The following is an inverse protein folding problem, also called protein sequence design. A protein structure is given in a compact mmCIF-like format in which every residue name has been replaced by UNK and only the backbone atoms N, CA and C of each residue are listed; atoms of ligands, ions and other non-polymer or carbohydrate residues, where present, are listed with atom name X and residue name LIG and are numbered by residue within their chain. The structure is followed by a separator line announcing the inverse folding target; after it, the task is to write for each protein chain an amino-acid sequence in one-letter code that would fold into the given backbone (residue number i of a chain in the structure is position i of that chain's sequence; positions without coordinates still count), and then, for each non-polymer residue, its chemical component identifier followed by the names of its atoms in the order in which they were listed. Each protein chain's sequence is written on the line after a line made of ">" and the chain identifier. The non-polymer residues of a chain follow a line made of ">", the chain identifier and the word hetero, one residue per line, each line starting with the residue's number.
data_IF_773318010116
#
_entry.id   IF_773318010116
#
_cell.length_a   1.000
_cell.length_b   1.000
_cell.length_c   1.000
_cell.angle_alpha   90.00
_cell.angle_beta   90.00
_cell.angle_gamma   90.00
#
_symmetry.space_group_name_H-M   'P 1'
#
loop_
_entity.id
_entity.type
_entity.pdbx_description
1 polymer ?
#
# COMPACT_ATOMS: atom_id res chain seq x y z
N UNK A 1 1.93 43.20 40.67
CA UNK A 1 3.00 43.55 41.49
C UNK A 1 4.09 42.24 41.96
N UNK A 2 4.10 41.22 40.76
CA UNK A 2 6.30 41.64 41.06
C UNK A 2 6.33 42.07 42.10
N UNK A 3 7.52 41.36 43.08
CA UNK A 3 8.89 40.37 42.25
C UNK A 3 9.10 39.40 43.40
N UNK A 4 10.32 38.66 42.65
CA UNK A 4 10.62 37.60 44.04
C UNK A 4 10.56 36.49 43.67
N UNK A 5 10.35 35.35 43.39
CA UNK A 5 11.06 34.25 43.77
C UNK A 5 11.92 33.73 42.51
N UNK A 6 13.38 33.34 42.93
CA UNK A 6 14.16 32.07 42.61
C UNK A 6 14.23 32.72 41.26
N UNK A 7 15.57 33.69 40.84
CA UNK A 7 16.34 33.45 40.16
C UNK A 7 17.94 32.96 40.99
N UNK A 8 17.75 31.53 41.46
CA UNK A 8 19.26 31.30 41.57
C UNK A 8 20.40 30.15 40.97
N UNK A 9 20.55 30.47 39.64
CA UNK A 9 21.49 29.61 38.87
C UNK A 9 23.06 30.06 39.22
N UNK A 10 23.49 29.96 40.25
CA UNK A 10 25.24 30.17 40.18
C UNK A 10 26.11 28.75 40.01
N UNK A 11 26.91 29.43 38.96
CA UNK A 11 28.29 28.92 38.87
C UNK A 11 28.62 27.78 38.59
N UNK A 12 29.09 27.70 37.23
CA UNK A 12 30.21 26.56 36.63
C UNK A 12 30.10 25.05 36.63
N UNK A 13 29.45 24.23 37.99
CA UNK A 13 29.59 22.92 37.63
C UNK A 13 27.79 22.74 37.46
N UNK A 14 26.75 23.67 37.51
CA UNK A 14 25.22 23.53 37.62
C UNK A 14 24.92 23.69 36.74
N UNK A 15 25.47 24.25 36.03
CA UNK A 15 25.20 25.02 34.17
C UNK A 15 24.42 23.63 33.50
N UNK A 16 25.35 22.89 33.24
CA UNK A 16 25.14 21.47 32.77
C UNK A 16 23.63 20.63 33.21
N UNK A 17 23.64 20.93 34.41
CA UNK A 17 22.39 20.07 34.93
C UNK A 17 21.32 20.71 35.13
N UNK A 18 20.99 22.55 34.75
CA UNK A 18 19.65 22.98 34.89
C UNK A 18 19.23 22.58 33.19
N UNK A 19 20.27 23.30 31.85
CA UNK A 19 19.63 22.35 30.85
C UNK A 19 19.75 20.90 30.44
N UNK A 20 20.28 20.13 31.32
CA UNK A 20 19.61 18.45 31.04
C UNK A 20 18.08 18.38 31.76
N UNK A 21 17.85 19.10 32.85
CA UNK A 21 16.81 19.21 33.19
C UNK A 21 15.48 19.97 32.50
N UNK A 22 15.84 20.85 32.26
CA UNK A 22 14.60 21.45 31.01
C UNK A 22 14.35 21.02 29.76
N UNK A 23 15.70 20.07 28.91
CA UNK A 23 15.62 19.74 28.33
C UNK A 23 14.57 18.45 28.37
N UNK A 24 14.73 17.55 29.60
CA UNK A 24 13.91 16.56 30.07
C UNK A 24 12.76 16.78 30.29
N UNK A 25 12.34 18.00 30.74
CA UNK A 25 11.06 18.43 30.92
C UNK A 25 10.15 18.64 29.26
N UNK A 26 10.61 19.48 28.92
CA UNK A 26 11.13 19.67 27.25
C UNK A 26 10.37 18.15 26.69
N UNK A 27 10.80 17.38 26.61
CA UNK A 27 10.78 15.70 25.57
C UNK A 27 10.14 15.33 26.40
N UNK A 28 9.67 15.38 27.69
CA UNK A 28 8.40 15.34 29.16
C UNK A 28 7.23 15.60 28.24
N UNK A 29 7.03 16.83 28.01
CA UNK A 29 6.33 17.53 27.17
C UNK A 29 5.70 16.76 26.06
N UNK A 30 6.63 16.62 25.29
CA UNK A 30 5.97 16.00 24.20
C UNK A 30 5.90 14.73 23.98
N UNK A 31 6.37 13.95 24.77
CA UNK A 31 5.77 12.53 24.85
C UNK A 31 4.26 12.57 25.65
N UNK A 32 4.16 14.32 26.46
CA UNK A 32 2.56 13.38 27.06
C UNK A 32 1.74 14.12 25.93
N UNK A 33 2.02 14.89 24.66
CA UNK A 33 1.11 15.44 23.64
C UNK A 33 1.20 14.26 22.97
N UNK A 34 1.91 13.37 22.64
CA UNK A 34 2.27 12.40 21.75
C UNK A 34 1.24 11.16 22.21
N UNK A 35 0.86 11.00 23.86
CA UNK A 35 0.02 9.79 24.55
C UNK A 35 -1.57 11.22 24.22
N UNK A 36 -1.83 12.06 24.46
CA UNK A 36 -2.69 12.62 24.33
C UNK A 36 -3.29 12.27 22.85
N UNK A 37 -2.30 12.50 21.50
CA UNK A 37 -2.46 12.25 19.86
C UNK A 37 -3.07 10.96 20.17
N UNK A 38 -2.24 10.08 20.48
CA UNK A 38 -2.73 8.20 20.41
C UNK A 38 -4.54 8.49 21.11
N UNK A 39 -4.78 8.75 22.14
CA UNK A 39 -6.26 9.50 22.83
C UNK A 39 -7.18 9.65 21.93
N UNK A 40 -6.58 10.57 20.84
CA UNK A 40 -7.88 11.56 20.05
C UNK A 40 -8.02 11.13 18.65
N UNK A 41 -6.84 9.64 18.11
CA UNK A 41 -7.19 8.81 17.04
C UNK A 41 -8.25 8.31 16.96
N UNK A 42 -9.15 8.41 15.68
CA UNK A 42 -10.09 8.09 15.51
C UNK A 42 -9.67 6.41 14.82
N UNK A 43 -8.35 6.51 14.25
CA UNK A 43 -7.79 5.46 12.66
C UNK A 43 -6.67 5.37 13.36
N UNK A 44 -6.03 4.17 12.87
CA UNK A 44 -4.70 4.11 12.97
C UNK A 44 -3.87 5.41 11.98
N UNK A 45 -4.61 5.17 11.05
CA UNK A 45 -3.60 6.27 9.54
C UNK A 45 -3.78 8.01 10.70
N UNK A 46 -4.33 8.27 11.84
CA UNK A 46 -4.24 9.29 12.30
C UNK A 46 -2.63 9.39 13.73
N UNK A 47 -2.72 8.00 14.29
CA UNK A 47 -1.36 8.06 14.40
C UNK A 47 -0.29 8.37 14.31
N UNK A 48 -0.25 9.72 13.23
CA UNK A 48 0.86 9.60 12.46
C UNK A 48 1.32 11.13 13.27
N UNK A 49 0.50 12.36 14.00
CA UNK A 49 0.58 13.41 14.89
C UNK A 49 0.70 12.64 16.20
N UNK A 50 0.86 11.44 16.43
CA UNK A 50 1.63 11.14 17.82
C UNK A 50 2.71 10.33 17.85
N UNK A 51 3.18 9.86 16.43
CA UNK A 51 4.69 9.50 15.81
C UNK A 51 5.91 10.94 15.89
N UNK A 52 4.93 11.79 15.19
CA UNK A 52 5.93 13.06 15.60
C UNK A 52 6.15 13.88 16.82
N UNK A 53 5.12 14.26 17.85
CA UNK A 53 5.40 14.22 18.73
C UNK A 53 6.04 13.29 19.33
N UNK A 54 6.17 11.99 19.69
CA UNK A 54 6.92 11.31 20.15
C UNK A 54 8.66 11.05 19.23
N UNK A 55 8.20 11.82 18.21
CA UNK A 55 9.92 11.89 17.28
C UNK A 55 10.23 13.48 18.26
N UNK A 56 9.66 14.30 17.91
CA UNK A 56 10.28 15.34 18.84
C UNK A 56 10.52 15.11 20.27
N UNK A 57 10.14 14.32 21.24
CA UNK A 57 10.92 13.69 22.44
C UNK A 57 12.02 12.98 22.62
N UNK A 58 11.94 12.32 21.50
CA UNK A 58 13.53 11.16 21.40
C UNK A 58 14.56 12.11 20.73
N UNK A 59 13.79 13.07 20.04
CA UNK A 59 15.14 14.06 19.97
C UNK A 59 15.71 15.38 20.93
N UNK A 60 14.79 15.79 21.67
CA UNK A 60 14.83 16.73 23.04
C UNK A 60 15.63 15.49 23.95
N UNK A 61 15.05 14.86 24.40
CA UNK A 61 15.38 14.03 25.39
C UNK A 61 15.54 12.49 25.07
N UNK A 62 17.08 12.32 24.42
CA UNK A 62 17.36 10.56 24.07
C UNK A 62 17.38 9.77 24.65
N UNK A 63 17.60 10.15 26.17
CA UNK A 63 17.71 9.16 27.25
C UNK A 63 16.10 9.04 27.84
N UNK A 64 15.11 9.44 27.15
CA UNK A 64 14.10 9.13 27.79
C UNK A 64 13.11 8.04 27.13
N UNK A 65 13.59 6.50 27.92
CA UNK A 65 13.16 5.31 27.56
C UNK A 65 11.54 5.43 26.59
N UNK A 66 10.96 5.52 27.58
CA UNK A 66 9.50 5.76 27.52
C UNK A 66 9.11 6.31 25.71
N UNK A 67 9.54 7.56 25.49
CA UNK A 67 9.86 8.08 24.25
C UNK A 67 9.82 7.28 23.31
N UNK A 68 11.43 6.58 23.15
CA UNK A 68 11.28 5.30 22.14
C UNK A 68 10.38 4.30 22.45
N UNK A 69 9.95 3.67 24.10
CA UNK A 69 9.39 2.57 23.69
C UNK A 69 7.68 3.12 22.80
N UNK A 70 7.42 4.24 23.08
CA UNK A 70 5.94 4.86 22.78
C UNK A 70 5.93 4.98 21.18
N UNK A 71 7.07 5.58 20.74
CA UNK A 71 7.51 6.11 19.31
C UNK A 71 7.72 4.49 18.62
N UNK A 72 8.39 3.51 18.93
CA UNK A 72 8.15 2.42 18.33
C UNK A 72 6.91 1.38 18.38
N UNK A 73 5.64 1.49 19.43
CA UNK A 73 4.50 0.87 19.49
C UNK A 73 3.74 2.17 18.18
N UNK A 74 3.77 3.31 18.16
CA UNK A 74 3.20 3.63 17.22
C UNK A 74 3.35 3.91 15.84
N UNK A 75 4.95 3.28 15.32
CA UNK A 75 5.29 3.26 14.39
C UNK A 75 5.23 1.57 14.00
N UNK A 76 5.04 0.67 14.81
CA UNK A 76 4.37 -0.30 14.71
C UNK A 76 3.06 -0.58 13.83
N UNK A 77 2.08 -0.04 14.60
CA UNK A 77 0.84 0.47 13.99
C UNK A 77 0.68 0.81 12.62
N UNK A 78 1.46 2.07 12.58
CA UNK A 78 1.39 2.48 11.35
C UNK A 78 2.14 1.81 10.05
N UNK A 79 2.24 0.58 10.59
CA UNK A 79 3.08 -0.29 9.39
C UNK A 79 5.13 0.42 9.23
N UNK A 80 5.24 1.05 9.68
CA UNK A 80 6.46 1.62 9.56
C UNK A 80 7.79 0.44 10.47
N UNK A 81 7.70 -0.41 10.47
CA UNK A 81 8.13 -2.07 10.96
C UNK A 81 10.03 -1.84 11.15
N UNK A 82 10.47 -1.38 10.17
CA UNK A 82 12.07 -0.55 10.36
C UNK A 82 12.13 0.41 11.37
N UNK A 83 10.89 1.52 11.03
CA UNK A 83 11.32 2.37 12.07
C UNK A 83 11.06 1.86 13.56
N UNK A 84 10.05 1.29 13.55
CA UNK A 84 9.43 0.31 14.69
C UNK A 84 10.43 -0.27 15.46
N UNK A 85 11.09 -1.49 14.94
CA UNK A 85 12.45 -1.95 15.41
C UNK A 85 13.42 -0.57 15.69
N UNK A 86 14.08 0.11 14.99
CA UNK A 86 14.88 0.80 15.60
C UNK A 86 15.04 1.23 16.75
N UNK A 87 13.41 2.12 16.94
CA UNK A 87 13.05 2.72 18.28
C UNK A 87 12.76 1.75 19.63
N UNK A 88 12.26 0.60 19.55
CA UNK A 88 12.65 -0.43 20.78
C UNK A 88 13.98 -1.23 20.16
N UNK A 89 14.76 -1.24 20.06
CA UNK A 89 15.94 -1.22 20.68
C UNK A 89 16.84 0.21 20.80
N UNK A 90 16.36 0.96 20.69
CA UNK A 90 17.04 2.01 21.50
C UNK A 90 16.20 2.00 22.55
N UNK A 91 14.98 1.95 23.22
CA UNK A 91 14.54 1.71 24.30
C UNK A 91 15.14 0.27 25.47
N UNK A 92 15.46 -0.73 24.26
CA UNK A 92 16.07 -1.66 25.22
C UNK A 92 17.33 -1.49 25.79
N UNK A 93 18.29 -0.65 24.79
CA UNK A 93 19.32 -0.13 24.86
C UNK A 93 19.37 0.98 26.46
N UNK A 94 18.46 1.58 26.80
CA UNK A 94 18.63 2.64 27.25
C UNK A 94 17.84 2.31 28.94
N UNK A 95 17.20 0.87 28.58
CA UNK A 95 16.31 -0.01 29.93
C UNK A 95 16.67 -1.46 29.32
N UNK A 96 17.65 -2.28 29.48
CA UNK A 96 17.99 -3.48 29.25
C UNK A 96 17.05 -4.42 30.36
N UNK A 97 16.91 -4.36 31.22
CA UNK A 97 16.07 -4.92 32.86
C UNK A 97 14.87 -4.57 32.97
N UNK A 98 14.30 -3.93 32.01
CA UNK A 98 12.93 -3.51 31.79
C UNK A 98 11.77 -4.79 31.89
N UNK A 99 11.00 -4.79 32.70
CA UNK A 99 10.16 -5.85 33.11
C UNK A 99 9.47 -6.33 31.86
N UNK A 100 9.22 -5.46 30.93
CA UNK A 100 8.28 -5.81 29.60
C UNK A 100 9.58 -5.73 28.56
N UNK A 101 10.95 -5.33 29.11
CA UNK A 101 12.24 -5.94 27.76
C UNK A 101 12.05 -7.62 27.21
N UNK A 102 11.35 -8.40 27.36
CA UNK A 102 11.84 -9.57 26.85
C UNK A 102 10.14 -9.47 25.91
N UNK A 103 9.00 -9.10 26.26
CA UNK A 103 8.05 -8.39 25.16
C UNK A 103 8.37 -7.38 24.22
N UNK A 104 9.36 -6.11 24.16
CA UNK A 104 9.99 -5.84 23.67
C UNK A 104 10.72 -6.22 22.32
N UNK A 105 11.84 -7.66 23.24
CA UNK A 105 12.37 -8.80 22.11
C UNK A 105 11.50 -9.16 21.36
N UNK A 106 10.57 -10.16 21.90
CA UNK A 106 9.48 -11.17 20.92
C UNK A 106 8.76 -9.77 20.13
N UNK A 107 8.35 -8.46 20.22
CA UNK A 107 7.66 -7.68 19.38
C UNK A 107 8.69 -7.34 18.45
N UNK A 108 9.75 -6.95 18.42
CA UNK A 108 11.13 -7.32 17.11
C UNK A 108 11.19 -8.40 16.51
N UNK A 109 10.99 -9.73 17.15
CA UNK A 109 10.97 -10.47 16.08
C UNK A 109 9.89 -10.61 15.45
N UNK A 110 8.15 -10.23 15.72
CA UNK A 110 7.16 -10.34 15.02
C UNK A 110 7.19 -9.36 13.63
N UNK A 111 8.08 -8.30 13.99
CA UNK A 111 8.04 -6.97 13.20
C UNK A 111 8.90 -7.45 11.99
N UNK A 112 9.70 -8.14 12.25
CA UNK A 112 10.89 -8.61 11.34
C UNK A 112 9.84 -9.46 10.38
N UNK A 113 9.42 -10.42 10.86
CA UNK A 113 8.66 -11.09 10.02
C UNK A 113 7.49 -10.77 9.12
N UNK A 114 7.49 -9.49 9.49
CA UNK A 114 6.25 -8.98 8.84
C UNK A 114 6.77 -8.05 7.89
N UNK A 115 7.78 -7.38 8.24
CA UNK A 115 8.77 -6.86 7.43
C UNK A 115 9.01 -7.91 6.08
N UNK A 116 9.53 -9.31 6.19
CA UNK A 116 9.79 -9.98 5.51
C UNK A 116 8.42 -10.27 4.57
N UNK A 117 7.51 -10.67 5.07
CA UNK A 117 6.18 -10.62 4.47
C UNK A 117 5.85 -9.60 3.70
N UNK A 118 6.00 -8.72 4.39
CA UNK A 118 5.61 -7.42 3.66
C UNK A 118 7.04 -7.28 1.90
N UNK A 119 7.73 -7.17 2.38
CA UNK A 119 8.72 -7.90 0.83
C UNK A 119 8.65 -8.60 0.29
N UNK A 120 8.49 -9.78 0.93
CA UNK A 120 7.72 -10.70 -0.46
C UNK A 120 6.41 -10.05 -1.49
N UNK A 121 5.45 -10.18 -0.96
CA UNK A 121 4.37 -9.26 -1.17
C UNK A 121 4.73 -8.18 -1.91
N UNK A 122 5.48 -7.26 -1.82
CA UNK A 122 6.11 -5.49 -2.67
C UNK A 122 6.87 -6.37 -3.85
N UNK A 123 7.75 -7.67 -4.02
CA UNK A 123 7.90 -8.37 -4.59
C UNK A 123 7.26 -8.75 -5.89
N UNK A 124 5.95 -8.79 -6.06
CA UNK A 124 5.50 -8.96 -6.75
C UNK A 124 4.75 -7.88 -7.82
N UNK A 125 5.36 -6.75 -7.20
CA UNK A 125 4.93 -5.58 -7.97
C UNK A 125 5.72 -5.53 -9.56
N UNK A 126 5.03 -5.22 -10.73
CA UNK A 126 5.73 -4.97 -12.01
C UNK A 126 5.03 -5.37 -13.15
N UNK A 127 5.58 -5.68 -14.29
CA UNK A 127 4.96 -6.44 -15.11
C UNK A 127 4.31 -7.85 -14.97
N UNK A 128 3.84 -8.41 -15.67
CA UNK A 128 2.83 -9.60 -15.38
C UNK A 128 2.55 -9.93 -17.04
N UNK A 129 2.43 -10.84 -17.62
CA UNK A 129 2.41 -11.35 -18.79
C UNK A 129 1.04 -12.33 -18.30
N UNK A 130 -0.53 -12.82 -18.81
CA UNK A 130 -1.29 -14.07 -18.72
C UNK A 130 -0.76 -14.99 -19.77
N UNK A 131 -1.86 -16.22 -19.56
CA UNK A 131 -1.88 -17.36 -20.64
C UNK A 131 -1.89 -17.08 -21.78
N UNK A 132 -2.45 -15.28 -22.25
CA UNK A 132 -3.02 -14.75 -23.48
C UNK A 132 -2.16 -14.20 -24.65
N UNK A 133 -0.69 -14.40 -23.57
CA UNK A 133 0.22 -13.06 -23.81
C UNK A 133 -0.17 -11.72 -23.80
N UNK A 134 -1.52 -11.28 -22.84
CA UNK A 134 -1.65 -9.89 -22.49
C UNK A 134 -0.89 -9.25 -21.38
N UNK A 135 -0.12 -8.46 -20.94
CA UNK A 135 0.81 -7.46 -20.44
C UNK A 135 -0.46 -6.87 -18.93
N UNK A 136 0.23 -6.95 -18.28
CA UNK A 136 -0.68 -6.40 -16.82
C UNK A 136 0.35 -5.69 -15.91
N UNK A 137 0.34 -4.69 -15.39
CA UNK A 137 0.75 -3.69 -14.10
C UNK A 137 0.28 -4.46 -13.25
N UNK A 138 1.37 -5.28 -11.95
CA UNK A 138 1.01 -5.05 -10.50
C UNK A 138 1.11 -4.34 -9.74
N UNK A 139 0.26 -3.61 -9.51
CA UNK A 139 0.93 -2.91 -8.43
C UNK A 139 0.14 -2.68 -6.78
N UNK A 140 0.73 -2.54 -5.78
CA UNK A 140 0.67 -3.09 -4.59
C UNK A 140 0.46 -1.75 -3.50
N UNK A 141 -0.12 -2.22 -2.90
CA UNK A 141 -0.63 -1.13 -1.29
C UNK A 141 -1.00 -1.85 -0.31
N UNK A 142 0.32 -1.89 0.52
CA UNK A 142 -0.22 -2.93 2.03
C UNK A 142 -0.61 -4.48 1.28
N UNK A 143 -1.47 -4.78 1.75
CA UNK A 143 -2.05 -5.94 1.64
C UNK A 143 -3.21 -6.43 0.29
N UNK A 144 -3.42 -5.41 -0.65
CA UNK A 144 -4.13 -4.92 -2.04
C UNK A 144 -3.33 -4.88 -2.77
N UNK A 145 -3.66 -5.72 -3.94
CA UNK A 145 -3.08 -5.84 -5.40
C UNK A 145 -4.06 -5.13 -6.40
N UNK A 146 -3.29 -4.66 -7.11
CA UNK A 146 -4.09 -3.88 -8.34
C UNK A 146 -3.64 -4.26 -9.59
N UNK A 147 -4.35 -5.18 -9.98
CA UNK A 147 -3.69 -5.79 -12.02
C UNK A 147 -4.03 -5.01 -12.80
N UNK A 148 -4.08 -4.18 -13.54
CA UNK A 148 -4.21 -3.48 -14.49
C UNK A 148 -3.60 -3.88 -16.03
N UNK A 149 -4.53 -4.30 -16.50
CA UNK A 149 -4.16 -4.35 -18.13
C UNK A 149 -2.66 -3.29 -19.02
N UNK A 150 -1.93 -3.98 -19.65
CA UNK A 150 -1.33 -2.86 -20.23
C UNK A 150 -1.31 -3.34 -21.76
N UNK A 151 -1.30 -2.37 -22.83
CA UNK A 151 -0.77 -2.56 -24.26
C UNK A 151 0.38 -2.74 -24.17
N UNK A 152 1.57 -2.31 -23.51
CA UNK A 152 3.00 -2.85 -23.91
C UNK A 152 3.62 -3.06 -22.43
N UNK A 153 4.94 -3.98 -22.75
CA UNK A 153 5.33 -3.65 -21.08
C UNK A 153 5.82 -2.41 -20.35
N UNK A 154 6.57 -1.34 -21.13
CA UNK A 154 6.70 -0.18 -20.99
C UNK A 154 5.75 1.01 -20.74
N UNK A 155 4.61 0.61 -21.14
CA UNK A 155 3.47 1.57 -21.11
C UNK A 155 2.92 2.67 -19.90
N UNK A 156 4.20 3.36 -19.35
CA UNK A 156 4.08 4.16 -17.98
C UNK A 156 3.49 5.52 -19.06
N UNK A 157 3.19 5.66 -19.99
CA UNK A 157 2.84 7.27 -20.61
C UNK A 157 2.67 7.22 -22.03
N UNK A 158 2.11 6.23 -22.79
CA UNK A 158 1.03 6.32 -24.03
C UNK A 158 -0.01 6.67 -23.70
N UNK A 159 -0.17 7.96 -23.83
CA UNK A 159 -1.64 8.74 -24.94
C UNK A 159 -0.80 8.88 -25.82
N UNK A 160 -2.17 8.10 -26.69
CA UNK A 160 -2.12 8.00 -28.05
C UNK A 160 -2.22 9.32 -29.00
N UNK A 161 -1.28 10.23 -29.52
CA UNK A 161 -0.91 10.73 -30.67
C UNK A 161 -0.71 10.37 -31.57
N UNK A 162 -1.13 9.70 -32.33
CA UNK A 162 -1.03 9.99 -34.38
C UNK A 162 -1.52 11.45 -34.84
N UNK A 163 -0.68 12.52 -34.84
CA UNK A 163 -0.61 13.49 -35.84
C UNK A 163 -0.81 12.85 -37.37
N UNK A 164 -1.18 13.39 -38.17
CA UNK A 164 -1.51 12.99 -39.85
C UNK A 164 -2.38 12.05 -39.79
N UNK A 165 -3.59 12.20 -40.90
CA UNK A 165 -4.57 11.14 -41.59
C UNK A 165 -5.34 10.57 -40.78
N UNK A 166 -6.66 11.13 -40.47
CA UNK A 166 -8.21 10.84 -40.27
C UNK A 166 -8.34 9.73 -39.26
N UNK A 167 -9.54 9.85 -38.47
CA UNK A 167 -9.87 9.31 -37.28
C UNK A 167 -10.21 7.52 -37.86
N UNK A 168 -9.15 6.83 -37.50
CA UNK A 168 -8.94 5.61 -37.56
C UNK A 168 -9.21 5.54 -36.19
N UNK A 169 -10.14 4.55 -35.68
CA UNK A 169 -10.98 3.59 -34.23
C UNK A 169 -9.37 3.21 -33.95
N UNK A 170 -8.31 3.72 -33.05
CA UNK A 170 -7.12 2.88 -32.51
C UNK A 170 -7.98 1.52 -31.41
N UNK A 171 -8.05 0.75 -31.91
CA UNK A 171 -8.38 -0.89 -31.84
C UNK A 171 -8.78 -0.68 -29.97
N UNK A 172 -10.39 -0.58 -29.79
CA UNK A 172 -10.52 -0.28 -28.39
C UNK A 172 -10.00 -1.13 -27.19
N UNK A 173 -8.75 -0.41 -26.70
CA UNK A 173 -7.63 -1.08 -25.92
C UNK A 173 -8.50 -1.31 -24.65
N UNK A 174 -9.57 -2.21 -24.37
CA UNK A 174 -10.10 -2.23 -22.82
C UNK A 174 -9.16 -2.43 -22.01
N UNK A 175 -9.49 -1.65 -20.84
CA UNK A 175 -8.75 -1.98 -19.48
C UNK A 175 -9.80 -2.82 -18.78
N UNK A 176 -8.97 -3.80 -18.14
CA UNK A 176 -9.14 -5.13 -17.31
C UNK A 176 -8.41 -4.83 -15.77
N UNK A 177 -9.17 -4.63 -15.24
CA UNK A 177 -8.55 -4.45 -13.41
C UNK A 177 -8.85 -5.45 -12.76
N UNK A 178 -8.24 -5.73 -11.89
CA UNK A 178 -8.26 -6.96 -10.90
C UNK A 178 -8.02 -5.89 -9.54
N UNK A 179 -8.94 -5.93 -8.62
CA UNK A 179 -8.86 -5.54 -6.67
C UNK A 179 -8.73 -6.06 -5.71
N UNK A 180 -7.67 -6.75 -5.73
CA UNK A 180 -7.77 -7.87 -4.92
C UNK A 180 -6.73 -7.58 -3.46
N UNK A 181 -7.24 -8.28 -2.40
CA UNK A 181 -6.60 -8.55 -1.19
C UNK A 181 -5.93 -10.21 -0.95
N UNK A 182 -4.85 -9.72 -0.61
CA UNK A 182 -4.03 -10.52 -0.72
C UNK A 182 -4.24 -11.01 1.31
N UNK A 183 -4.40 -12.58 1.09
CA UNK A 183 -4.37 -13.46 2.60
C UNK A 183 -3.68 -14.10 2.66
N UNK A 184 -2.24 -14.36 3.05
CA UNK A 184 -1.83 -15.88 3.07
C UNK A 184 -0.86 -16.06 1.09
N UNK A 185 -1.09 -16.68 1.16
CA UNK A 185 -1.42 -17.53 -0.52
C UNK A 185 -2.23 -17.19 -1.25
N UNK A 186 -3.72 -16.76 -0.86
CA UNK A 186 -4.70 -16.54 -1.28
C UNK A 186 -4.98 -14.71 -1.66
N UNK A 187 -5.92 -14.72 -2.56
CA UNK A 187 -6.26 -13.61 -2.98
C UNK A 187 -7.73 -13.60 -3.62
N UNK A 188 -8.47 -12.17 -2.85
CA UNK A 188 -9.28 -12.16 -3.41
C UNK A 188 -10.29 -10.82 -3.46
N UNK A 189 -11.54 -10.39 -4.03
CA UNK A 189 -11.43 -9.30 -4.42
C UNK A 189 -12.47 -9.61 -5.40
N UNK A 190 -12.19 -8.19 -6.13
CA UNK A 190 -13.40 -7.45 -7.26
C UNK A 190 -12.22 -6.92 -8.74
N UNK A 191 -12.89 -8.31 -10.17
CA UNK A 191 -12.53 -7.44 -11.15
C UNK A 191 -13.52 -6.99 -12.32
N UNK A 192 -12.67 -5.87 -12.99
CA UNK A 192 -13.88 -5.20 -13.51
C UNK A 192 -12.99 -5.06 -14.92
N UNK A 193 -13.65 -5.12 -16.22
CA UNK A 193 -13.45 -4.85 -17.82
C UNK A 193 -14.36 -3.58 -18.40
N UNK A 194 -13.92 -2.52 -18.81
CA UNK A 194 -14.73 -1.59 -19.53
C UNK A 194 -15.61 -2.05 -20.39
N UNK A 195 -16.25 -0.89 -20.44
CA UNK A 195 -17.48 -1.08 -21.94
C UNK A 195 -17.01 -0.99 -23.26
N UNK A 196 -16.82 -1.49 -24.24
CA UNK A 196 -16.90 -0.83 -25.79
C UNK A 196 -18.06 -0.83 -26.95
N UNK A 197 -17.38 -0.16 -27.85
CA UNK A 197 -18.11 -0.46 -28.89
C UNK A 197 -17.52 -1.30 -29.88
N UNK A 198 -17.90 -2.18 -30.05
CA UNK A 198 -17.79 -2.78 -30.87
C UNK A 198 -18.72 -2.41 -32.58
N UNK A 199 -18.21 -2.10 -33.34
CA UNK A 199 -19.25 -1.31 -34.42
C UNK A 199 -19.78 -0.32 -34.11
N UNK A 200 -21.29 -0.31 -34.12
CA UNK A 200 -22.59 0.56 -33.74
C UNK A 200 -23.08 0.06 -32.02
N UNK A 201 -22.41 -1.01 -31.89
CA UNK A 201 -22.99 -1.85 -30.72
C UNK A 201 -21.74 -1.46 -29.28
N UNK A 202 -22.55 -1.00 -28.23
CA UNK A 202 -21.97 -0.96 -26.86
C UNK A 202 -22.15 -2.16 -25.99
N UNK A 203 -21.21 -3.16 -26.01
CA UNK A 203 -21.60 -3.72 -24.95
C UNK A 203 -21.04 -3.38 -23.43
N UNK A 204 -21.57 -3.78 -22.76
CA UNK A 204 -21.53 -3.20 -21.50
C UNK A 204 -20.57 -3.19 -20.69
N UNK A 205 -19.87 -2.91 -19.97
CA UNK A 205 -19.11 -3.20 -19.11
C UNK A 205 -18.92 -4.37 -17.87
N UNK A 206 -17.80 -5.28 -18.01
CA UNK A 206 -18.08 -6.81 -17.08
C UNK A 206 -17.20 -6.50 -15.74
N UNK A 207 -17.86 -7.21 -14.84
CA UNK A 207 -17.02 -7.83 -13.74
C UNK A 207 -17.71 -8.20 -13.14
N UNK A 208 -17.42 -8.86 -11.84
CA UNK A 208 -17.48 -9.88 -10.91
C UNK A 208 -16.79 -10.48 -9.74
N UNK A 209 -16.90 -11.25 -9.04
CA UNK A 209 -15.72 -11.15 -8.00
C UNK A 209 -14.70 -12.38 -8.78
N UNK A 210 -13.33 -11.99 -8.26
CA UNK A 210 -12.49 -12.66 -8.31
C UNK A 210 -11.34 -13.16 -7.36
N UNK A 211 -11.08 -14.19 -7.14
CA UNK A 211 -10.50 -15.34 -6.16
C UNK A 211 -9.49 -16.02 -6.61
N UNK A 212 -7.83 -16.58 -6.05
CA UNK A 212 -6.77 -16.97 -6.51
C UNK A 212 -5.87 -17.18 -5.74
N UNK A 213 -4.71 -17.06 -6.15
CA UNK A 213 -3.57 -17.86 -5.42
C UNK A 213 -2.25 -17.05 -6.56
N UNK A 214 -1.41 -16.94 -5.29
CA UNK A 214 0.02 -16.53 -5.31
C UNK A 214 0.95 -17.38 -5.10
N UNK A 215 1.36 -18.22 -5.86
CA UNK A 215 2.48 -19.02 -5.99
C UNK A 215 4.16 -18.72 -6.05
N UNK A 216 3.94 -18.02 -4.87
CA UNK A 216 5.88 -17.44 -4.98
C UNK A 216 7.18 -18.04 -5.44
N UNK A 217 7.28 -19.43 -5.32
CA UNK A 217 7.92 -19.90 -5.70
C UNK A 217 8.32 -20.42 -6.90
N UNK A 218 6.84 -20.34 -7.72
CA UNK A 218 7.09 -20.01 -8.84
C UNK A 218 6.73 -18.98 -10.11
N UNK A 219 6.76 -17.95 -9.39
CA UNK A 219 6.37 -16.70 -9.48
C UNK A 219 5.30 -16.59 -10.47
N UNK A 220 4.15 -17.24 -10.14
CA UNK A 220 2.74 -17.55 -10.74
C UNK A 220 1.57 -16.42 -9.88
N UNK A 221 0.51 -16.18 -10.76
CA UNK A 221 -0.68 -15.77 -9.90
C UNK A 221 -1.55 -16.65 -10.55
N UNK A 222 -2.28 -17.32 -9.99
CA UNK A 222 -3.59 -17.93 -10.67
C UNK A 222 -4.97 -17.24 -10.17
N UNK A 223 -5.82 -16.43 -11.24
CA UNK A 223 -7.04 -15.83 -11.01
C UNK A 223 -8.06 -16.62 -11.51
N UNK A 224 -8.90 -16.86 -11.25
CA UNK A 224 -10.61 -17.43 -11.41
C UNK A 224 -11.78 -16.65 -10.97
N UNK A 225 -12.16 -16.18 -11.66
CA UNK A 225 -13.43 -15.44 -11.99
C UNK A 225 -14.23 -15.78 -12.95
N UNK A 226 -15.90 -15.40 -12.98
CA UNK A 226 -16.49 -15.80 -14.25
C UNK A 226 -16.79 -15.13 -15.42
N UNK A 227 -16.07 -14.94 -16.18
CA UNK A 227 -16.23 -14.21 -17.68
C UNK A 227 -17.69 -13.97 -18.55
N UNK A 228 -18.03 -13.22 -18.77
CA UNK A 228 -19.80 -13.02 -19.35
C UNK A 228 -19.22 -13.08 -20.67
N UNK A 229 -20.06 -13.98 -22.05
CA UNK A 229 -20.04 -13.48 -23.12
C UNK A 229 -21.56 -12.84 -23.52
N UNK A 230 -20.92 -11.59 -24.40
CA UNK A 230 -22.37 -11.23 -24.41
C UNK A 230 -22.52 -11.55 -26.36
N UNK A 231 -23.86 -11.62 -26.73
CA UNK A 231 -24.08 -11.57 -28.48
C UNK A 231 -25.36 -9.70 -28.36
N UNK A 232 -24.83 -9.51 -29.50
CA UNK A 232 -25.39 -8.00 -30.50
C UNK A 232 -25.28 -8.17 -31.39
N UNK A 233 -26.73 -7.67 -32.15
CA UNK A 233 -26.49 -7.15 -33.83
C UNK A 233 -26.79 -6.15 -33.60
N UNK A 234 -26.10 -5.06 -35.06
CA UNK A 234 -26.25 -4.43 -35.89
C UNK A 234 -27.74 -4.32 -36.53
N UNK A 235 -28.88 -3.67 -36.86
CA UNK A 235 -29.81 -3.39 -37.32
C UNK A 235 -28.97 -1.88 -38.58
N UNK A 236 -29.45 -1.91 -39.76
CA UNK A 236 -28.85 -1.39 -40.55
C UNK A 236 -30.46 -0.47 -40.76
N UNK A 237 -30.48 0.79 -40.85
CA UNK A 237 -31.89 1.27 -41.52
C UNK A 237 -31.20 2.37 -42.47
N UNK A 238 -32.03 3.06 -43.28
CA UNK A 238 -31.83 4.03 -44.38
C UNK A 238 -31.20 5.84 -43.28
N UNK A 239 -31.93 6.17 -42.20
CA UNK A 239 -31.25 7.12 -41.62
C UNK A 239 -30.98 6.78 -40.86
N UNK A 240 -30.63 5.94 -39.78
CA UNK A 240 -29.99 5.39 -38.67
C UNK A 240 -29.54 4.03 -38.29
N UNK A 241 -28.33 3.60 -38.54
CA UNK A 241 -28.20 2.28 -37.72
C UNK A 241 -28.42 2.22 -35.57
N UNK A 242 -29.23 1.51 -35.73
CA UNK A 242 -28.68 0.86 -34.46
C UNK A 242 -28.55 -0.34 -33.37
N UNK A 243 -28.42 -0.54 -32.45
CA UNK A 243 -27.83 -1.73 -32.16
C UNK A 243 -28.93 -2.81 -31.20
N UNK A 244 -29.31 -4.05 -31.61
CA UNK A 244 -30.55 -4.36 -30.95
C UNK A 244 -29.76 -5.77 -30.26
N UNK A 245 -31.13 -6.06 -28.86
CA UNK A 245 -30.52 -7.66 -28.68
C UNK A 245 -28.98 -8.13 -28.09
N UNK A 246 -28.61 -7.19 -27.09
CA UNK A 246 -28.07 -7.16 -26.32
C UNK A 246 -28.10 -8.36 -25.11
N UNK A 247 -27.91 -9.60 -25.29
CA UNK A 247 -27.52 -10.32 -24.37
C UNK A 247 -26.67 -11.42 -23.80
N UNK A 248 -26.87 -12.05 -22.69
CA UNK A 248 -25.67 -12.92 -22.14
C UNK A 248 -25.60 -14.42 -22.73
N UNK A 249 -25.02 -14.71 -23.30
CA UNK A 249 -25.02 -15.59 -24.39
C UNK A 249 -24.27 -16.63 -23.32
N UNK A 250 -23.12 -17.12 -22.76
CA UNK A 250 -22.42 -17.70 -21.85
C UNK A 250 -21.89 -17.02 -20.67
N UNK A 251 -21.79 -17.75 -19.18
CA UNK A 251 -21.27 -17.57 -17.99
C UNK A 251 -20.17 -18.35 -17.98
N UNK A 252 -19.04 -18.55 -17.73
CA UNK A 252 -17.93 -19.02 -17.78
C UNK A 252 -17.13 -19.32 -16.91
N UNK A 253 -17.08 -20.03 -15.76
CA UNK A 253 -15.70 -20.03 -14.76
C UNK A 253 -14.39 -19.93 -15.92
N UNK A 254 -13.12 -19.09 -15.99
CA UNK A 254 -12.13 -18.99 -16.31
C UNK A 254 -11.13 -18.52 -15.23
N UNK A 255 -10.39 -19.53 -15.70
CA UNK A 255 -8.69 -19.67 -14.95
C UNK A 255 -7.77 -18.95 -15.91
N UNK A 256 -7.29 -17.64 -14.84
CA UNK A 256 -6.11 -17.02 -15.57
C UNK A 256 -5.13 -16.96 -14.80
N UNK A 257 -3.62 -17.55 -15.54
CA UNK A 257 -2.58 -17.90 -14.80
C UNK A 257 -1.46 -16.48 -15.38
N UNK A 258 -1.01 -15.31 -14.80
CA UNK A 258 -0.04 -14.75 -14.98
C UNK A 258 1.54 -15.32 -14.18
N UNK A 259 2.10 -14.87 -15.13
CA UNK A 259 3.64 -14.86 -14.81
C UNK A 259 4.48 -13.67 -14.93
N UNK A 260 5.32 -13.62 -14.10
CA UNK A 260 6.12 -12.24 -14.09
C UNK A 260 7.02 -12.20 -15.28
N UNK A 261 7.03 -10.86 -15.58
CA UNK A 261 7.53 -10.86 -17.13
C UNK A 261 9.14 -10.60 -16.69
N UNK A 262 9.87 -11.26 -17.58
CA UNK A 262 11.35 -11.26 -17.57
C UNK A 262 11.47 -10.63 -19.01
N UNK A 263 12.38 -9.59 -18.92
CA UNK A 263 12.71 -8.81 -20.08
C UNK A 263 13.75 -9.87 -20.99
N UNK A 264 13.87 -10.24 -22.11
CA UNK A 264 14.94 -11.47 -22.68
C UNK A 264 16.17 -10.67 -22.72
N UNK A 265 17.62 -10.92 -22.58
CA UNK A 265 18.43 -10.24 -23.23
C UNK A 265 18.59 -9.68 -24.62
N UNK A 266 18.26 -8.89 -25.22
CA UNK A 266 18.03 -8.52 -26.50
C UNK A 266 19.71 -8.79 -27.20
N UNK A 267 19.67 -10.29 -28.31
CA UNK A 267 20.48 -10.74 -28.63
C UNK A 267 21.69 -9.67 -29.54
#
# INVERSE_FOLDING_TARGET
>A
MNTLLKAVCLAGLLASTCIADDRTEEGRRYLIRGIAAIEMAKSEKELSGAAEQFTKATQIAPELSAAWYNLGSVQAKLGRYKEAMNSYQHYLALNPKAEDAPKIRDEIIKLEYRMEQADKVAALAGTWVDNYNRYFKLEMSGNRITLSSRRTPDDNDVISTYSLVGKVPVSNYMNEIFQLEISGQNLGGKWSKDGYQADKCTIPPLGGNAEGEVLLEENKIVLRHIDTKYSAATQINVFDDFCINVKVTEQKEVERVFRKYVEQPTP
#
